data_IF_777893167154
#
_entry.id   IF_777893167154
#
_cell.length_a   1.000
_cell.length_b   1.000
_cell.length_c   1.000
_cell.angle_alpha   90.00
_cell.angle_beta   90.00
_cell.angle_gamma   90.00
#
_symmetry.space_group_name_H-M   'P 1'
#
loop_
_entity.id
_entity.type
_entity.pdbx_description
1 polymer ?
#
# COMPACT_ATOMS: atom_id res chain seq x y z
N UNK A 1 20.99 16.94 25.68
CA UNK A 1 20.31 15.51 25.69
C UNK A 1 18.77 15.91 25.08
N UNK A 2 18.64 14.87 24.09
CA UNK A 2 16.81 15.06 23.76
C UNK A 2 16.98 13.85 23.22
N UNK A 3 15.90 13.13 23.80
CA UNK A 3 15.66 11.38 23.42
C UNK A 3 15.20 11.37 21.51
N UNK A 4 15.78 10.64 20.96
CA UNK A 4 15.72 10.24 19.97
C UNK A 4 14.96 8.94 19.68
N UNK A 5 13.93 9.31 20.33
CA UNK A 5 12.37 8.04 19.87
C UNK A 5 11.83 8.64 18.62
N UNK A 6 12.95 7.04 18.22
CA UNK A 6 12.72 7.29 16.59
C UNK A 6 11.21 7.35 16.36
N UNK A 7 10.63 8.27 15.73
CA UNK A 7 8.83 8.14 15.68
C UNK A 7 8.91 7.03 14.20
N UNK A 8 8.25 5.71 14.32
CA UNK A 8 8.34 5.14 13.57
C UNK A 8 7.32 6.05 12.21
N UNK A 9 7.63 5.71 10.76
CA UNK A 9 6.78 6.48 9.84
C UNK A 9 5.23 6.11 10.46
N UNK A 10 4.80 4.73 10.36
CA UNK A 10 3.78 4.53 11.01
C UNK A 10 3.03 4.68 12.23
N UNK A 11 4.23 5.00 13.56
CA UNK A 11 3.79 6.16 14.61
C UNK A 11 3.50 7.62 14.07
N UNK A 12 4.30 8.07 13.03
CA UNK A 12 4.39 9.76 13.16
C UNK A 12 2.72 9.79 12.03
N UNK A 13 2.31 8.48 11.38
CA UNK A 13 1.33 8.97 10.40
C UNK A 13 -0.01 8.61 11.85
N UNK A 14 0.37 7.97 12.79
CA UNK A 14 -0.70 7.57 13.50
C UNK A 14 -0.67 8.77 14.11
N UNK A 15 0.35 9.52 14.86
CA UNK A 15 0.43 10.12 15.76
C UNK A 15 -0.41 11.98 15.32
N UNK A 16 0.40 12.14 13.64
CA UNK A 16 0.14 13.54 13.35
C UNK A 16 -1.86 13.21 12.72
N UNK A 17 -2.49 11.90 12.92
CA UNK A 17 -3.89 12.00 12.32
C UNK A 17 -4.85 11.39 13.12
N UNK A 18 -4.43 11.28 14.56
CA UNK A 18 -4.80 10.71 15.76
C UNK A 18 -5.38 9.43 15.73
N UNK A 19 -5.17 8.07 14.74
CA UNK A 19 -6.12 7.28 14.46
C UNK A 19 -5.44 6.41 14.37
N UNK A 20 -5.45 4.86 14.11
CA UNK A 20 -4.96 3.76 14.00
C UNK A 20 -4.92 3.34 12.23
N UNK A 21 -3.41 3.46 12.40
CA UNK A 21 -2.87 3.24 10.87
C UNK A 21 -2.34 1.68 10.66
N UNK A 22 -2.56 1.05 9.59
CA UNK A 22 -2.49 0.02 8.62
C UNK A 22 -1.41 0.10 7.62
N UNK A 23 -0.21 -0.37 7.34
CA UNK A 23 0.38 0.00 6.10
C UNK A 23 -0.23 -1.24 5.39
N UNK A 24 -1.56 -0.35 4.22
CA UNK A 24 -2.50 -1.45 3.16
C UNK A 24 -1.18 -1.46 2.03
N UNK A 25 -0.83 -2.38 2.27
CA UNK A 25 0.19 -2.55 0.50
C UNK A 25 0.02 -2.82 -0.19
N UNK A 26 -1.75 -3.27 -0.34
CA UNK A 26 -2.60 -4.15 -1.26
C UNK A 26 -3.00 -3.19 -2.68
N UNK A 27 -1.80 -2.78 -3.29
CA UNK A 27 -1.35 -3.15 -4.34
C UNK A 27 -2.15 -2.55 -5.54
N UNK A 28 -2.03 -1.35 -5.79
CA UNK A 28 -2.20 -0.34 -7.72
C UNK A 28 -2.11 -1.94 -8.22
N UNK A 29 -3.24 -1.68 -9.39
CA UNK A 29 -3.34 -2.67 -10.43
C UNK A 29 -2.65 -1.69 -11.10
N UNK A 30 -1.85 -3.09 -11.09
CA UNK A 30 -0.10 -1.92 -12.43
C UNK A 30 -0.40 -2.78 -13.90
N UNK A 31 -0.60 -3.71 -14.07
CA UNK A 31 -1.13 -4.71 -15.68
C UNK A 31 -2.49 -4.79 -15.77
N UNK A 32 -2.97 -4.55 -16.65
CA UNK A 32 -4.37 -4.88 -17.33
C UNK A 32 -3.79 -6.27 -18.78
N UNK A 33 -4.41 -7.32 -18.69
CA UNK A 33 -4.03 -8.13 -20.01
C UNK A 33 -5.05 -8.33 -20.67
N UNK A 34 -5.34 -7.98 -21.57
CA UNK A 34 -6.41 -8.39 -22.07
C UNK A 34 -6.21 -9.75 -23.49
N UNK A 35 -6.87 -10.84 -23.40
CA UNK A 35 -7.09 -11.75 -24.22
C UNK A 35 -8.38 -11.87 -24.87
N UNK A 36 -7.96 -11.16 -26.38
CA UNK A 36 -8.20 -10.55 -27.23
C UNK A 36 -9.08 -11.59 -28.19
N UNK A 37 -8.92 -13.29 -27.87
CA UNK A 37 -9.14 -14.37 -28.67
C UNK A 37 -10.22 -15.30 -27.73
N UNK A 38 -10.28 -14.42 -26.40
CA UNK A 38 -11.15 -15.38 -25.46
C UNK A 38 -12.17 -14.29 -24.72
N UNK A 39 -11.59 -12.82 -25.36
CA UNK A 39 -12.79 -11.90 -24.62
C UNK A 39 -12.53 -11.76 -23.11
N UNK A 40 -11.16 -12.32 -22.51
CA UNK A 40 -11.30 -11.93 -20.95
C UNK A 40 -10.00 -10.47 -20.52
N UNK A 41 -10.20 -10.63 -19.56
CA UNK A 41 -9.60 -9.64 -18.92
C UNK A 41 -9.00 -9.84 -17.70
N UNK A 42 -8.01 -9.75 -17.47
CA UNK A 42 -6.90 -10.53 -15.87
C UNK A 42 -6.14 -9.22 -15.48
N UNK A 43 -6.76 -8.86 -14.19
CA UNK A 43 -6.08 -7.86 -13.71
C UNK A 43 -5.23 -8.20 -12.56
N UNK A 44 -3.70 -7.71 -12.83
CA UNK A 44 -2.36 -7.98 -11.76
C UNK A 44 -2.04 -6.67 -11.27
N UNK A 45 -1.95 -7.32 -9.56
CA UNK A 45 -1.51 -6.30 -8.70
C UNK A 45 0.04 -7.07 -8.04
N UNK A 46 1.04 -6.59 -8.29
CA UNK A 46 2.21 -7.01 -7.75
C UNK A 46 2.37 -7.84 -6.91
N UNK A 47 1.68 -8.18 -5.88
CA UNK A 47 2.05 -9.21 -4.45
C UNK A 47 2.96 -8.85 -3.65
N UNK A 48 2.55 -9.13 -2.03
CA UNK A 48 3.44 -8.23 -0.85
C UNK A 48 3.96 -8.35 -0.89
#
# INVERSE_FOLDING_TARGET
>A
MRDFRQVTPIRAAREATERDVTLRTSEPIWIRVADEKRGHIFEYSFSL
#
